data_IF_430118083268
#
_entry.id   IF_430118083268
#
_cell.length_a   1.000
_cell.length_b   1.000
_cell.length_c   1.000
_cell.angle_alpha   90.00
_cell.angle_beta   90.00
_cell.angle_gamma   90.00
#
_symmetry.space_group_name_H-M   'P 1'
#
loop_
_entity.id
_entity.type
_entity.pdbx_description
1 polymer ?
#
# COMPACT_ATOMS: atom_id res chain seq x y z
N UNK A 1 0.62 -9.46 15.63
CA UNK A 1 1.59 -8.76 14.06
C UNK A 1 2.23 -10.55 13.68
N UNK A 2 1.23 -10.44 12.47
CA UNK A 2 1.62 -10.94 11.38
C UNK A 2 2.90 -11.41 11.20
N UNK A 3 3.71 -12.37 11.02
CA UNK A 3 4.96 -12.89 10.96
C UNK A 3 5.55 -12.20 9.63
N UNK A 4 4.41 -12.69 8.79
CA UNK A 4 4.91 -12.56 7.39
C UNK A 4 5.19 -10.81 6.76
N UNK A 5 3.80 -10.22 7.48
CA UNK A 5 4.25 -8.91 7.42
C UNK A 5 5.36 -8.19 8.28
N UNK A 6 6.10 -8.54 8.86
CA UNK A 6 7.09 -8.33 9.84
C UNK A 6 8.48 -8.95 8.69
N UNK A 7 8.47 -9.88 7.88
CA UNK A 7 9.54 -10.11 7.25
C UNK A 7 9.10 -9.44 6.17
N UNK A 8 8.08 -9.11 5.38
CA UNK A 8 8.02 -7.48 4.06
C UNK A 8 8.43 -6.42 4.56
N UNK A 9 8.62 -5.98 5.42
CA UNK A 9 8.87 -4.76 6.15
C UNK A 9 10.50 -5.02 6.81
N UNK A 10 10.86 -6.20 7.02
CA UNK A 10 12.56 -6.12 6.88
C UNK A 10 13.26 -6.29 5.57
N UNK A 11 12.58 -6.77 4.72
CA UNK A 11 12.66 -6.73 3.16
C UNK A 11 13.13 -5.64 2.55
N UNK A 12 11.86 -4.74 3.12
CA UNK A 12 11.90 -3.33 2.17
C UNK A 12 13.24 -2.36 2.96
N UNK A 13 13.64 -2.51 4.30
CA UNK A 13 14.58 -2.07 4.96
C UNK A 13 16.19 -2.79 4.35
N UNK A 14 15.83 -3.78 3.44
CA UNK A 14 17.37 -4.19 3.15
C UNK A 14 17.59 -3.94 1.56
N UNK A 15 16.04 -3.29 0.80
CA UNK A 15 15.97 -2.79 -0.48
C UNK A 15 16.05 -4.22 -1.48
N UNK A 16 15.09 -4.78 -0.66
CA UNK A 16 14.38 -6.58 -1.82
C UNK A 16 12.42 -5.70 -1.73
N UNK A 17 12.36 -5.68 -2.68
CA UNK A 17 11.14 -5.71 -3.10
C UNK A 17 10.63 -6.99 -3.82
N UNK A 18 11.18 -8.11 -3.80
CA UNK A 18 10.52 -9.22 -4.32
C UNK A 18 9.81 -9.95 -3.32
N UNK A 19 9.87 -10.09 -2.19
CA UNK A 19 8.55 -10.51 -1.08
C UNK A 19 7.33 -9.42 -0.69
N UNK A 20 7.66 -8.05 -1.25
CA UNK A 20 6.07 -7.32 -1.25
C UNK A 20 5.41 -7.60 -2.53
N UNK A 21 6.27 -7.21 -3.61
CA UNK A 21 5.52 -7.57 -4.75
C UNK A 21 4.45 -8.97 -4.84
N UNK A 22 5.05 -10.25 -4.20
CA UNK A 22 4.33 -11.35 -3.99
C UNK A 22 2.95 -11.14 -3.61
N UNK A 23 3.14 -10.14 -2.32
CA UNK A 23 2.01 -10.74 -1.06
C UNK A 23 0.88 -9.23 -1.97
N UNK A 24 0.83 -8.05 -2.58
CA UNK A 24 -0.15 -7.23 -3.00
C UNK A 24 -1.17 -7.30 -2.81
N UNK A 25 -1.22 -8.54 -3.51
CA UNK A 25 -2.98 -9.61 -3.36
C UNK A 25 -3.19 -10.15 -2.01
N UNK A 26 -2.44 -10.61 -1.19
CA UNK A 26 -2.71 -11.28 -0.01
C UNK A 26 -3.87 -10.75 0.62
N UNK A 27 -4.46 -12.32 1.54
CA UNK A 27 -5.97 -12.17 2.10
C UNK A 27 -5.84 -11.37 3.06
N UNK A 28 -4.66 -11.04 3.84
CA UNK A 28 -5.26 -10.09 5.00
C UNK A 28 -4.56 -8.63 4.76
N UNK A 29 -5.19 -7.88 5.09
CA UNK A 29 -4.76 -6.49 4.96
C UNK A 29 -3.81 -5.90 5.19
N UNK A 30 -3.47 -6.56 6.90
CA UNK A 30 -1.95 -5.52 7.07
C UNK A 30 -0.49 -6.46 6.35
N UNK A 31 -0.72 -7.34 5.33
CA UNK A 31 0.18 -8.22 4.41
C UNK A 31 0.38 -6.85 3.63
N UNK A 32 -0.90 -6.86 3.04
CA UNK A 32 -1.09 -5.79 1.89
C UNK A 32 -0.43 -4.56 1.59
N UNK A 33 -0.58 -3.74 3.09
CA UNK A 33 -0.75 -2.69 3.81
C UNK A 33 1.14 -2.71 4.02
N UNK A 34 1.66 -4.01 4.68
CA UNK A 34 3.11 -3.84 4.64
C UNK A 34 3.73 -3.83 2.85
N UNK A 35 3.15 -4.27 2.41
CA UNK A 35 3.83 -4.22 1.06
C UNK A 35 3.73 -3.54 0.38
N UNK A 36 2.37 -2.75 0.38
CA UNK A 36 2.70 -1.19 -0.12
C UNK A 36 3.85 -0.31 0.72
N UNK A 37 4.11 -0.07 1.70
CA UNK A 37 5.02 0.50 2.93
C UNK A 37 6.65 -0.38 1.82
N UNK A 38 6.70 -1.41 2.01
CA UNK A 38 7.82 -2.03 1.71
C UNK A 38 8.68 -1.27 0.10
N UNK A 39 7.66 -1.49 -0.90
CA UNK A 39 7.70 -1.03 -2.31
C UNK A 39 8.02 0.55 -1.99
N UNK A 40 7.24 1.00 -1.48
CA UNK A 40 7.74 2.40 -1.33
C UNK A 40 9.03 2.89 -0.84
N UNK A 41 9.72 1.80 -0.03
CA UNK A 41 11.09 2.24 0.38
C UNK A 41 11.66 1.49 -0.31
N UNK A 42 11.41 0.53 -1.14
CA UNK A 42 12.55 -0.08 -2.11
C UNK A 42 12.63 1.00 -3.15
N UNK A 43 11.53 2.04 -3.78
CA UNK A 43 11.78 2.95 -4.67
C UNK A 43 11.48 2.15 -5.88
N UNK A 44 10.44 1.12 -5.90
CA UNK A 44 9.23 0.36 -6.24
C UNK A 44 8.22 0.17 -6.27
N UNK A 45 7.73 0.96 -5.46
CA UNK A 45 6.48 0.93 -6.22
C UNK A 45 5.80 1.53 -7.21
N UNK A 46 4.72 1.65 -7.87
CA UNK A 46 4.56 2.15 -9.03
C UNK A 46 2.73 2.55 -8.83
N UNK A 47 2.33 3.36 -10.27
CA UNK A 47 1.19 3.96 -10.56
C UNK A 47 0.22 2.61 -10.14
N UNK A 48 0.69 1.68 -11.05
CA UNK A 48 -0.60 0.54 -10.98
C UNK A 48 -0.59 0.13 -9.46
N UNK A 49 -0.20 -0.62 -9.20
CA UNK A 49 -0.05 -0.92 -7.67
C UNK A 49 -0.92 0.19 -6.79
N UNK A 50 -0.66 1.46 -6.71
CA UNK A 50 -1.55 2.21 -6.22
C UNK A 50 -2.87 2.18 -6.68
N UNK A 51 -2.67 2.62 -8.04
CA UNK A 51 -4.41 2.12 -8.43
C UNK A 51 -5.48 0.94 -8.03
N UNK A 52 -4.81 0.23 -8.02
CA UNK A 52 -5.42 -1.22 -7.29
C UNK A 52 -5.85 -1.17 -5.39
N UNK A 53 -4.64 -0.36 -4.81
CA UNK A 53 -4.75 -0.38 -3.70
C UNK A 53 -5.82 0.70 -3.02
N UNK A 54 -5.69 2.49 -3.86
CA UNK A 54 -6.70 3.06 -3.46
C UNK A 54 -8.44 2.37 -3.58
N UNK A 55 -8.38 1.12 -4.12
CA UNK A 55 -10.06 0.40 -4.18
C UNK A 55 -9.88 -0.72 -3.31
N UNK A 56 -8.70 -0.67 -2.01
CA UNK A 56 -8.70 -1.98 -1.56
C UNK A 56 -10.26 -2.34 -0.72
N UNK A 57 -10.89 -3.05 -0.30
CA UNK A 57 -11.60 -3.61 0.54
C UNK A 57 -11.24 -2.88 1.58
N UNK A 58 -10.23 -2.83 2.28
CA UNK A 58 -9.66 -2.64 3.61
C UNK A 58 -9.76 -1.17 3.68
N UNK A 59 -10.41 -0.11 4.55
CA UNK A 59 -9.99 1.27 4.93
C UNK A 59 -8.82 1.43 5.13
N UNK A 60 -8.29 0.87 6.30
CA UNK A 60 -6.74 0.80 6.01
C UNK A 60 -5.55 0.80 4.59
N UNK A 61 -6.02 -0.12 3.74
CA UNK A 61 -5.39 -0.49 2.93
C UNK A 61 -5.35 0.77 1.96
N UNK A 62 -7.05 1.13 1.59
CA UNK A 62 -6.82 2.58 1.15
C UNK A 62 -5.83 3.88 1.30
N UNK A 63 -6.21 3.51 3.01
CA UNK A 63 -5.60 5.03 3.46
C UNK A 63 -4.22 4.87 3.23
N UNK A 64 -3.61 4.21 3.58
CA UNK A 64 -2.19 3.36 2.94
C UNK A 64 -1.64 3.75 1.66
N UNK A 65 -2.74 3.41 0.90
CA UNK A 65 -2.51 4.01 -0.46
C UNK A 65 -2.51 5.15 -0.32
N UNK A 66 -3.42 6.00 -0.52
CA UNK A 66 -3.71 7.46 -0.39
C UNK A 66 -2.33 8.08 0.45
N UNK A 67 -2.05 7.87 1.20
CA UNK A 67 -0.51 8.43 2.12
C UNK A 67 0.25 8.55 0.75
N UNK A 68 0.88 7.05 0.27
CA UNK A 68 1.84 6.93 -0.72
C UNK A 68 1.87 7.61 -2.30
N UNK A 69 0.37 7.45 -2.63
CA UNK A 69 -0.12 8.26 -3.93
C UNK A 69 0.40 9.67 -3.58
N UNK A 70 0.62 10.58 -2.97
CA UNK A 70 1.27 11.62 -2.65
C UNK A 70 3.06 12.16 -3.18
N UNK A 71 3.11 11.11 -3.64
CA UNK A 71 4.73 11.05 -4.47
C UNK A 71 4.16 10.27 -5.97
N UNK A 72 3.21 10.35 -6.26
CA UNK A 72 2.46 9.56 -7.53
C UNK A 72 1.19 10.83 -8.06
N UNK A 73 1.77 11.76 -8.61
CA UNK A 73 0.78 12.60 -9.10
C UNK A 73 -0.64 12.23 -10.08
N UNK A 74 0.01 11.12 -10.87
CA UNK A 74 -0.99 10.13 -12.03
C UNK A 74 -1.93 9.82 -11.26
N UNK A 75 -1.61 9.45 -10.20
CA UNK A 75 -3.08 8.81 -9.14
C UNK A 75 -4.34 9.75 -8.84
N UNK A 76 -5.64 9.34 -9.33
CA UNK A 76 -6.64 10.44 -9.32
C UNK A 76 -7.25 9.79 -7.75
N UNK A 77 -6.91 11.07 -6.56
CA UNK A 77 -7.26 10.93 -5.20
C UNK A 77 -8.62 11.46 -4.93
N UNK A 78 -9.05 12.19 -6.05
CA UNK A 78 -10.91 13.02 -6.27
C UNK A 78 -11.61 11.94 -5.40
N UNK A 79 -11.54 10.84 -6.19
CA UNK A 79 -12.57 9.59 -5.21
C UNK A 79 -12.57 9.59 -3.73
N UNK A 80 -11.37 9.74 -3.11
CA UNK A 80 -11.14 9.16 -2.28
C UNK A 80 -10.72 10.35 -0.73
N UNK A 81 -11.66 11.70 -1.15
CA UNK A 81 -11.88 12.13 -0.64
C UNK A 81 -13.34 12.16 -0.64
N UNK A 82 -14.04 11.30 -1.12
CA UNK A 82 -15.13 10.72 -0.70
C UNK A 82 -15.41 9.26 -0.59
N UNK A 83 -14.44 9.12 0.46
CA UNK A 83 -14.69 7.54 0.94
C UNK A 83 -15.39 7.62 1.66
N UNK A 84 -16.02 6.25 2.29
CA UNK A 84 -17.11 6.34 2.82
C UNK A 84 -16.72 5.46 4.39
N UNK A 85 -15.60 5.74 4.22
CA UNK A 85 -14.45 5.91 5.56
C UNK A 85 -13.56 7.03 5.75
N UNK A 86 -14.49 8.32 6.40
CA UNK A 86 -13.88 9.55 6.51
C UNK A 86 -12.02 9.59 6.49
N UNK A 87 -11.60 8.55 7.54
CA UNK A 87 -10.31 8.83 7.84
C UNK A 87 -9.17 8.14 6.60
N UNK A 88 -9.91 7.96 5.57
CA UNK A 88 -9.49 7.21 4.40
C UNK A 88 -7.98 8.19 3.41
N UNK A 89 -8.73 9.99 3.67
CA UNK A 89 -8.35 10.54 2.61
C UNK A 89 -8.51 12.42 4.38
N UNK A 90 -8.21 11.83 5.69
CA UNK A 90 -7.94 12.83 6.29
C UNK A 90 -6.34 13.41 6.61
#
# INVERSE_FOLDING_TARGET
MNDLARQIVAAGHRGDPAPALAELTNSEAAVRIAALGALARCRALEDHHLAVAIRDPEAAARRRAVELAVAHPSIPLGPSLRDSDPLVAD
#
